data_IF_924308481653
#
_entry.id   IF_924308481653
#
_cell.length_a   1.000
_cell.length_b   1.000
_cell.length_c   1.000
_cell.angle_alpha   90.00
_cell.angle_beta   90.00
_cell.angle_gamma   90.00
#
_symmetry.space_group_name_H-M   'P 1'
#
loop_
_entity.id
_entity.type
_entity.pdbx_description
1 polymer ?
#
# COMPACT_ATOMS: atom_id res chain seq x y z
N UNK A 1 4.76 -34.72 5.96
CA UNK A 1 5.25 -33.74 4.98
C UNK A 1 5.44 -32.37 5.24
N UNK A 2 5.95 -32.30 6.54
CA UNK A 2 6.58 -30.59 7.11
C UNK A 2 6.50 -29.32 6.25
N UNK A 3 5.71 -29.05 5.78
CA UNK A 3 6.06 -27.88 4.84
C UNK A 3 7.09 -26.87 5.84
N UNK A 4 8.08 -26.94 5.57
CA UNK A 4 8.87 -26.14 5.63
C UNK A 4 8.76 -24.69 6.23
N UNK A 5 8.84 -23.90 7.03
CA UNK A 5 8.63 -22.43 7.11
C UNK A 5 9.49 -21.74 6.00
N UNK A 6 8.90 -21.22 5.17
CA UNK A 6 9.64 -20.68 4.12
C UNK A 6 9.50 -19.34 4.90
N UNK A 7 10.78 -18.71 6.12
CA UNK A 7 11.87 -18.04 6.59
C UNK A 7 12.30 -17.51 5.59
N UNK A 8 11.62 -16.71 4.36
CA UNK A 8 11.95 -16.13 3.46
C UNK A 8 12.99 -14.92 3.65
N UNK A 9 14.24 -15.19 4.05
CA UNK A 9 15.38 -14.18 4.28
C UNK A 9 14.56 -12.73 4.29
N UNK A 10 14.42 -13.02 5.40
CA UNK A 10 14.20 -10.75 6.01
C UNK A 10 15.24 -10.29 5.87
N UNK A 11 15.84 -10.10 4.63
CA UNK A 11 17.11 -9.03 4.35
C UNK A 11 16.48 -7.72 4.48
N UNK A 12 17.27 -6.93 5.31
CA UNK A 12 16.98 -5.26 5.59
C UNK A 12 16.91 -4.87 3.83
N UNK A 13 15.72 -4.76 3.27
CA UNK A 13 15.05 -4.22 1.91
C UNK A 13 14.68 -2.72 1.78
N UNK A 14 15.20 -2.34 1.62
CA UNK A 14 14.63 -0.58 1.72
C UNK A 14 12.89 -1.12 0.87
N UNK A 15 11.84 -0.34 1.90
CA UNK A 15 10.86 -0.43 1.51
C UNK A 15 9.87 0.81 1.49
N UNK A 16 8.81 0.97 0.95
CA UNK A 16 8.01 2.64 1.28
C UNK A 16 7.20 2.10 2.14
N UNK A 17 6.70 3.10 3.08
CA UNK A 17 5.71 3.02 4.17
C UNK A 17 4.90 4.19 3.88
N UNK A 18 3.45 4.44 4.19
CA UNK A 18 2.45 5.28 3.96
C UNK A 18 1.69 5.36 5.44
N UNK A 19 2.72 6.34 5.95
CA UNK A 19 1.40 7.38 6.96
C UNK A 19 0.25 7.59 6.87
N UNK A 20 -0.71 6.69 7.73
CA UNK A 20 -2.33 6.67 7.78
C UNK A 20 -2.53 7.58 8.36
N UNK A 21 -1.58 8.66 9.17
CA UNK A 21 -2.52 9.68 9.59
C UNK A 21 -2.42 11.06 8.74
N UNK A 22 -1.05 10.90 8.10
CA UNK A 22 -0.87 12.25 6.89
C UNK A 22 -1.86 11.88 5.32
N UNK A 23 -2.60 10.37 5.26
CA UNK A 23 -3.02 9.48 4.31
C UNK A 23 -4.04 10.97 4.13
N UNK A 24 -4.59 11.46 3.31
CA UNK A 24 -5.99 11.85 2.61
C UNK A 24 -6.63 10.59 1.94
N UNK A 25 -6.20 9.39 1.99
CA UNK A 25 -7.52 7.82 1.69
C UNK A 25 -8.10 8.16 0.07
N UNK A 26 -7.53 9.72 -0.52
CA UNK A 26 -7.99 9.69 -1.98
C UNK A 26 -8.18 8.42 -2.46
N UNK A 27 -9.59 8.17 -3.78
CA UNK A 27 -9.94 6.89 -4.21
C UNK A 27 -9.17 7.02 -5.53
N UNK A 28 -8.92 8.21 -6.06
CA UNK A 28 -7.89 8.16 -7.22
C UNK A 28 -6.28 9.11 -6.99
N UNK A 29 -5.38 8.20 -6.05
CA UNK A 29 -4.32 8.90 -5.02
C UNK A 29 -3.46 8.55 -6.48
N UNK A 30 -2.68 9.30 -6.46
CA UNK A 30 -1.24 9.26 -7.61
C UNK A 30 -0.60 7.96 -7.41
N UNK A 31 0.13 7.93 -5.42
CA UNK A 31 0.80 6.85 -5.49
C UNK A 31 0.50 5.57 -6.08
N UNK A 32 -0.64 5.44 -6.02
CA UNK A 32 -1.47 4.28 -6.58
C UNK A 32 -1.19 4.15 -7.83
N UNK A 33 -1.08 4.63 -8.79
CA UNK A 33 -1.00 4.51 -10.38
C UNK A 33 0.34 4.63 -10.30
N UNK A 34 1.45 5.46 -10.04
CA UNK A 34 2.86 5.43 -10.39
C UNK A 34 3.65 4.30 -9.97
N UNK A 35 2.99 3.55 -9.39
CA UNK A 35 3.36 2.59 -8.57
C UNK A 35 3.79 1.21 -9.94
N UNK A 36 5.16 0.92 -10.45
CA UNK A 36 5.79 0.62 -11.75
C UNK A 36 5.27 -0.53 -11.75
N UNK A 37 5.41 -1.39 -10.11
CA UNK A 37 5.66 -2.94 -9.55
C UNK A 37 4.15 -3.12 -8.78
N UNK A 38 2.80 -2.19 -8.60
CA UNK A 38 1.85 -2.49 -8.04
C UNK A 38 2.04 -2.71 -6.78
N UNK A 39 2.82 -2.67 -6.13
CA UNK A 39 2.91 -2.54 -4.52
C UNK A 39 1.68 -1.73 -3.43
N UNK A 40 1.57 -0.97 -4.41
CA UNK A 40 0.64 0.11 -3.39
C UNK A 40 -0.85 -0.21 -3.79
N UNK A 41 -1.13 -1.11 -2.91
CA UNK A 41 -2.29 -1.80 -2.41
C UNK A 41 -3.63 -0.95 -1.89
N UNK A 42 -5.25 -1.03 -2.07
CA UNK A 42 -5.81 -0.78 -1.03
C UNK A 42 -5.59 -1.40 -0.06
N UNK A 43 -5.85 -0.74 1.55
CA UNK A 43 -6.55 -1.50 2.81
C UNK A 43 -7.55 -2.23 2.77
N UNK A 44 -7.45 -3.50 3.13
CA UNK A 44 -8.55 -4.28 3.05
C UNK A 44 -9.04 -4.14 4.16
N UNK A 45 -10.37 -4.21 4.11
CA UNK A 45 -11.25 -3.76 5.25
C UNK A 45 -11.80 -5.06 5.82
N UNK A 46 -11.61 -5.64 6.99
CA UNK A 46 -12.19 -7.15 7.12
C UNK A 46 -13.44 -7.47 6.76
N UNK A 47 -13.56 -8.30 6.49
CA UNK A 47 -14.72 -9.14 6.55
C UNK A 47 -16.24 -8.78 5.91
N UNK A 48 -16.62 -7.16 6.57
CA UNK A 48 -17.56 -7.10 7.49
C UNK A 48 -17.89 -5.25 7.09
N UNK A 49 -18.11 -4.58 5.88
CA UNK A 49 -18.60 -3.30 5.58
C UNK A 49 -19.51 -3.50 4.35
N UNK A 50 -20.64 -3.61 5.00
CA UNK A 50 -22.11 -3.67 4.60
C UNK A 50 -22.03 -2.04 3.39
N UNK A 51 -22.23 -2.79 2.32
CA UNK A 51 -22.79 -2.04 0.77
C UNK A 51 -23.17 -0.35 1.69
N UNK A 52 -22.42 0.64 1.44
CA UNK A 52 -23.12 1.95 1.96
C UNK A 52 -22.66 3.15 1.20
N UNK A 53 -22.23 2.70 -0.28
CA UNK A 53 -22.30 3.56 -1.66
C UNK A 53 -23.38 3.01 -2.45
N UNK A 54 -24.32 4.70 -2.66
CA UNK A 54 -25.58 4.38 -3.09
C UNK A 54 -25.23 3.80 -4.64
N UNK A 55 -24.08 4.02 -5.37
CA UNK A 55 -23.42 3.47 -6.51
C UNK A 55 -22.40 2.59 -6.37
N UNK A 56 -22.69 1.66 -6.96
CA UNK A 56 -21.24 0.96 -6.89
C UNK A 56 -19.87 1.13 -7.20
N UNK A 57 -19.26 1.95 -6.66
CA UNK A 57 -17.74 2.19 -6.38
C UNK A 57 -17.79 2.18 -5.06
N UNK A 58 -16.45 1.24 -5.05
CA UNK A 58 -15.62 0.35 -3.34
C UNK A 58 -14.69 1.59 -3.32
N UNK A 59 -14.81 2.33 -3.08
CA UNK A 59 -14.24 3.34 -2.31
C UNK A 59 -12.98 2.71 -1.47
N UNK A 60 -11.80 3.33 -1.45
CA UNK A 60 -10.93 2.38 -0.77
C UNK A 60 -10.74 3.45 0.33
N UNK A 61 -10.57 2.47 1.89
CA UNK A 61 -10.10 3.81 3.19
C UNK A 61 -8.63 3.93 3.34
N UNK A 62 -8.05 4.27 2.47
CA UNK A 62 -6.47 4.44 2.17
C UNK A 62 -6.04 3.03 1.53
N UNK A 63 -4.26 3.02 1.21
CA UNK A 63 -3.55 2.16 0.69
C UNK A 63 -2.25 2.17 2.20
N UNK A 64 -1.82 1.19 1.54
CA UNK A 64 -0.81 0.35 1.86
C UNK A 64 0.23 -0.10 1.36
N UNK A 65 1.11 -0.66 1.64
CA UNK A 65 2.63 -1.42 0.41
C UNK A 65 2.50 -2.62 1.13
N UNK A 66 2.83 -3.23 -0.07
CA UNK A 66 3.10 -4.77 0.13
C UNK A 66 4.49 -4.96 -0.14
N UNK A 67 4.87 -5.29 0.69
CA UNK A 67 6.55 -4.96 0.97
C UNK A 67 7.01 -6.23 -0.02
N UNK A 68 6.28 -7.56 -0.52
CA UNK A 68 7.04 -8.50 -1.19
C UNK A 68 7.44 -8.28 -2.70
N UNK A 69 6.23 -6.80 -2.58
CA UNK A 69 6.71 -6.21 -4.38
C UNK A 69 7.39 -5.36 -4.46
N UNK A 70 7.32 -4.64 -3.37
CA UNK A 70 8.11 -2.89 -3.22
C UNK A 70 9.62 -3.54 -3.49
N UNK A 71 10.07 -2.28 -4.45
CA UNK A 71 11.15 -2.35 -5.17
C UNK A 71 12.13 -1.38 -4.15
N UNK A 72 11.76 -0.44 -3.35
CA UNK A 72 12.27 0.63 -2.78
C UNK A 72 12.51 1.71 -3.47
N UNK A 73 12.46 1.82 -5.10
CA UNK A 73 12.81 3.17 -6.05
C UNK A 73 12.32 4.09 -5.38
N UNK A 74 11.07 4.70 -4.72
CA UNK A 74 11.11 5.84 -4.49
C UNK A 74 10.14 6.47 -5.47
N UNK A 75 9.76 6.33 -6.31
CA UNK A 75 8.55 7.09 -7.09
C UNK A 75 7.46 7.52 -6.44
N UNK A 76 6.94 6.57 -5.34
CA UNK A 76 5.99 7.30 -4.63
C UNK A 76 6.04 8.20 -3.44
N UNK A 77 7.28 8.83 -3.01
CA UNK A 77 7.56 9.44 -2.33
C UNK A 77 7.62 10.70 -2.75
N UNK A 78 8.08 11.01 -4.09
CA UNK A 78 7.81 12.18 -4.56
C UNK A 78 6.78 12.55 -5.44
N UNK A 79 5.72 11.31 -5.61
CA UNK A 79 4.16 11.31 -5.83
C UNK A 79 3.10 11.84 -5.07
N UNK A 80 3.42 11.82 -3.80
CA UNK A 80 2.86 11.71 -2.96
C UNK A 80 2.19 13.38 -2.04
N UNK A 81 1.30 14.23 -2.29
CA UNK A 81 1.42 15.45 -2.32
C UNK A 81 1.10 15.86 -0.73
N UNK A 82 0.37 14.77 -0.18
CA UNK A 82 0.33 14.30 1.26
C UNK A 82 1.47 14.43 2.20
N UNK A 83 3.11 14.17 1.34
CA UNK A 83 4.12 13.70 2.01
C UNK A 83 4.24 12.45 2.77
N UNK A 84 3.26 11.72 2.59
CA UNK A 84 2.55 10.60 3.97
C UNK A 84 3.41 9.74 3.21
N UNK A 85 4.23 9.52 2.73
CA UNK A 85 5.21 8.16 2.34
C UNK A 85 6.58 8.65 2.35
N UNK A 86 7.47 6.89 3.03
CA UNK A 86 8.81 7.47 3.14
C UNK A 86 9.04 6.24 2.77
N UNK A 87 11.13 6.06 2.61
CA UNK A 87 11.53 4.75 2.09
C UNK A 87 11.87 4.54 3.86
N UNK A 88 11.79 3.54 4.43
CA UNK A 88 12.46 2.77 5.56
C UNK A 88 13.37 1.31 4.90
N UNK A 89 14.72 1.48 5.59
CA UNK A 89 15.57 0.43 5.58
C UNK A 89 15.33 -0.74 6.52
#
# INVERSE_FOLDING_TARGET
MKKIKSKKFKKSKKVAVIDQNQCDKSPFCPVKRVCPVGAIIPLKKGEQQKKRSIFGFLIPKGYRVDEEKCTGCGICVTSCPMQAVSIKA
#
